data_IF_958097677336
#
_entry.id   IF_958097677336
#
_cell.length_a   1.000
_cell.length_b   1.000
_cell.length_c   1.000
_cell.angle_alpha   90.00
_cell.angle_beta   90.00
_cell.angle_gamma   90.00
#
_symmetry.space_group_name_H-M   'P 1'
#
loop_
_entity.id
_entity.type
_entity.pdbx_description
1 polymer ?
#
# COMPACT_ATOMS: atom_id res chain seq x y z
N UNK A 1 -6.19 7.76 16.88
CA UNK A 1 -5.62 8.70 17.04
C UNK A 1 -6.77 9.79 15.73
N UNK A 2 -7.34 10.88 17.04
CA UNK A 2 -8.18 11.48 15.91
C UNK A 2 -7.41 12.67 15.22
N UNK A 3 -7.72 12.98 13.94
CA UNK A 3 -6.42 14.24 13.28
C UNK A 3 -6.65 15.59 14.10
N UNK A 4 -5.86 15.79 13.71
CA UNK A 4 -5.49 17.48 14.00
C UNK A 4 -6.13 18.20 12.77
N UNK A 5 -7.53 19.69 13.41
CA UNK A 5 -8.14 20.28 12.22
C UNK A 5 -6.67 21.22 11.42
N UNK A 6 -5.71 21.60 11.90
CA UNK A 6 -4.87 22.21 10.97
C UNK A 6 -3.77 21.05 9.99
N UNK A 7 -4.11 19.94 10.34
CA UNK A 7 -3.43 18.88 9.73
C UNK A 7 -3.42 18.72 7.89
N UNK A 8 -1.90 18.66 7.26
CA UNK A 8 -1.55 18.62 5.92
C UNK A 8 -1.87 17.33 5.58
N UNK A 9 -2.91 16.73 4.60
CA UNK A 9 -2.37 15.23 3.90
C UNK A 9 -1.84 15.47 2.21
N UNK A 10 -0.83 14.54 1.97
CA UNK A 10 -0.76 14.22 0.61
C UNK A 10 -1.30 13.27 0.20
N UNK A 11 -2.01 12.66 -0.92
CA UNK A 11 -3.12 11.74 -0.95
C UNK A 11 -1.45 11.01 -1.93
N UNK A 12 -1.08 9.75 -1.74
CA UNK A 12 -0.67 8.78 -2.77
C UNK A 12 -1.51 8.26 -3.90
N UNK A 13 -1.34 7.76 -5.09
CA UNK A 13 -1.65 6.85 -6.12
C UNK A 13 -2.84 6.42 -5.70
N UNK A 14 -2.46 5.25 -4.99
CA UNK A 14 -3.15 3.90 -5.09
C UNK A 14 -3.99 3.90 -3.76
N UNK A 15 -4.01 5.21 -2.72
CA UNK A 15 -5.37 5.06 -1.82
C UNK A 15 -6.27 5.99 -2.39
N UNK A 16 -6.21 6.73 -3.65
CA UNK A 16 -7.15 7.47 -4.21
C UNK A 16 -7.86 5.73 -4.69
N UNK A 17 -6.67 5.36 -6.03
CA UNK A 17 -7.54 3.78 -6.98
C UNK A 17 -8.18 3.14 -6.09
N UNK A 18 -7.82 2.71 -5.19
CA UNK A 18 -8.24 1.84 -4.18
C UNK A 18 -9.26 2.38 -3.40
N UNK A 19 -9.94 3.32 -3.53
CA UNK A 19 -10.81 3.56 -2.77
C UNK A 19 -10.78 3.84 -0.88
N UNK A 20 -9.30 3.19 -0.66
CA UNK A 20 -9.34 3.58 0.70
C UNK A 20 -9.15 4.95 1.29
N UNK A 21 -9.05 6.15 0.73
CA UNK A 21 -9.03 7.49 0.92
C UNK A 21 -10.45 8.36 0.93
N UNK A 22 -11.03 7.73 0.05
CA UNK A 22 -12.48 7.89 0.30
C UNK A 22 -13.40 7.33 1.60
N UNK A 23 -13.06 6.28 1.81
CA UNK A 23 -13.01 5.77 3.05
C UNK A 23 -12.80 6.41 4.31
N UNK A 24 -11.36 6.76 4.18
CA UNK A 24 -11.16 7.62 5.04
C UNK A 24 -12.46 8.96 5.37
N UNK A 25 -12.16 9.44 4.58
CA UNK A 25 -12.85 10.92 3.83
C UNK A 25 -13.98 10.69 4.99
N UNK A 26 -14.67 9.90 4.30
CA UNK A 26 -16.12 9.65 4.59
C UNK A 26 -16.61 8.88 5.67
N UNK A 27 -15.72 8.14 6.41
CA UNK A 27 -15.67 8.22 7.80
C UNK A 27 -15.52 9.26 8.99
N UNK A 28 -15.40 10.39 8.81
CA UNK A 28 -14.80 11.37 9.49
C UNK A 28 -13.67 11.50 10.52
N UNK A 29 -12.60 10.16 10.00
CA UNK A 29 -11.47 10.41 11.03
C UNK A 29 -10.34 11.37 10.18
N UNK A 30 -10.93 11.89 8.91
CA UNK A 30 -9.61 12.40 8.29
C UNK A 30 -9.86 13.80 8.86
N UNK A 31 -9.38 14.37 9.48
CA UNK A 31 -9.38 15.90 9.98
C UNK A 31 -8.83 16.61 9.35
N UNK A 32 -8.45 17.74 8.37
CA UNK A 32 -7.31 18.38 7.87
C UNK A 32 -7.66 19.06 6.46
N UNK A 33 -6.54 19.29 5.81
CA UNK A 33 -6.52 19.82 4.14
C UNK A 33 -5.64 18.24 3.38
N UNK A 34 -6.53 17.76 2.28
CA UNK A 34 -6.08 16.82 2.18
C UNK A 34 -5.80 17.29 0.55
N UNK A 35 -4.38 17.06 -0.23
CA UNK A 35 -3.64 17.16 -1.19
C UNK A 35 -3.27 16.35 -2.09
N UNK A 36 -4.39 16.00 -3.32
CA UNK A 36 -4.35 15.41 -4.52
C UNK A 36 -3.82 15.78 -5.63
N UNK A 37 -3.08 14.82 -6.10
CA UNK A 37 -1.79 15.51 -6.96
C UNK A 37 -2.67 15.68 -8.53
N UNK A 38 -2.39 16.62 -8.97
CA UNK A 38 -2.78 17.02 -10.53
C UNK A 38 -2.38 16.17 -11.63
N UNK A 39 -1.12 16.03 -11.36
CA UNK A 39 -0.63 14.82 -12.00
C UNK A 39 -1.27 13.31 -12.18
N UNK A 40 -1.90 13.31 -10.97
CA UNK A 40 -2.85 11.52 -11.09
C UNK A 40 -3.94 11.42 -11.62
N UNK A 41 -4.81 13.49 -11.94
CA UNK A 41 -5.72 13.19 -12.60
C UNK A 41 -5.52 12.75 -14.15
N UNK A 42 -4.16 13.48 -14.36
CA UNK A 42 -3.54 13.44 -16.08
C UNK A 42 -2.97 11.98 -16.30
N UNK A 43 -2.69 11.22 -15.33
CA UNK A 43 -2.32 9.52 -15.07
C UNK A 43 -3.35 8.98 -15.61
N UNK A 44 -4.33 9.18 -14.74
CA UNK A 44 -5.83 8.31 -14.90
C UNK A 44 -6.39 8.49 -16.23
N UNK A 45 -6.74 9.84 -16.58
CA UNK A 45 -7.34 9.95 -17.81
C UNK A 45 -6.56 9.67 -19.07
N UNK A 46 -5.06 9.20 -18.91
CA UNK A 46 -4.16 8.49 -19.78
C UNK A 46 -4.34 7.43 -19.75
N UNK A 47 -4.70 6.63 -19.13
CA UNK A 47 -5.03 5.30 -18.82
C UNK A 47 -6.32 4.56 -19.51
N UNK A 48 -6.98 5.46 -18.87
CA UNK A 48 -8.93 5.76 -19.46
C UNK A 48 -8.67 5.89 -20.79
N UNK A 49 -8.00 6.57 -21.55
CA UNK A 49 -7.95 6.93 -22.70
C UNK A 49 -7.54 5.80 -23.22
N UNK A 50 -6.35 5.12 -23.31
CA UNK A 50 -5.88 4.09 -23.20
C UNK A 50 -6.60 2.86 -23.21
N UNK A 51 -7.54 2.19 -23.00
CA UNK A 51 -8.74 1.34 -22.60
C UNK A 51 -8.17 0.77 -21.36
N UNK A 52 -7.39 0.83 -20.62
CA UNK A 52 -7.17 0.88 -19.37
C UNK A 52 -8.00 0.56 -17.99
N UNK A 53 -8.88 -0.44 -17.39
CA UNK A 53 -9.18 -0.25 -16.62
C UNK A 53 -9.42 0.53 -15.36
N UNK A 54 -7.95 0.54 -14.68
CA UNK A 54 -7.17 1.59 -14.09
C UNK A 54 -7.64 3.11 -13.99
N UNK A 55 -7.71 3.62 -14.91
CA UNK A 55 -8.19 4.72 -15.69
C UNK A 55 -9.46 4.98 -15.40
N UNK A 56 -10.42 4.25 -15.74
CA UNK A 56 -11.63 4.57 -15.65
C UNK A 56 -11.92 4.56 -14.45
N UNK A 57 -11.74 3.28 -13.69
CA UNK A 57 -11.68 3.53 -11.97
C UNK A 57 -11.12 4.10 -11.00
N UNK A 58 -10.03 4.63 -11.07
CA UNK A 58 -8.98 5.85 -10.38
C UNK A 58 -10.19 7.50 -10.61
N UNK A 59 -10.55 7.26 -11.78
CA UNK A 59 -11.36 8.56 -11.72
C UNK A 59 -12.78 8.87 -11.49
N UNK A 60 -13.07 7.48 -11.58
CA UNK A 60 -14.40 7.64 -10.75
C UNK A 60 -14.41 7.57 -8.84
N UNK A 61 -13.13 7.04 -8.47
CA UNK A 61 -12.96 7.15 -7.17
C UNK A 61 -12.57 8.68 -6.88
N UNK A 62 -11.16 9.40 -7.95
CA UNK A 62 -10.42 10.63 -7.35
C UNK A 62 -12.36 11.42 -7.23
N UNK A 63 -13.15 11.41 -8.33
CA UNK A 63 -14.38 12.17 -8.20
C UNK A 63 -14.80 12.27 -6.79
N UNK A 64 -15.33 10.63 -6.65
CA UNK A 64 -15.57 10.76 -5.02
C UNK A 64 -15.19 11.20 -3.95
N UNK A 65 -13.85 11.13 -3.78
CA UNK A 65 -12.60 11.99 -3.10
C UNK A 65 -13.20 13.08 -3.14
N UNK A 66 -13.08 14.09 -4.38
CA UNK A 66 -13.61 15.47 -4.57
C UNK A 66 -14.97 15.92 -3.70
N UNK A 67 -15.64 15.13 -4.04
CA UNK A 67 -16.94 15.01 -3.56
C UNK A 67 -17.53 14.22 -1.82
N UNK A 68 -16.67 14.38 -1.06
CA UNK A 68 -16.58 13.82 -0.09
C UNK A 68 -16.84 14.59 1.11
N UNK A 69 -18.12 14.84 1.90
CA UNK A 69 -18.44 15.91 2.85
C UNK A 69 -17.70 15.92 4.11
N UNK A 70 -16.12 15.13 4.44
CA UNK A 70 -15.50 15.31 5.30
C UNK A 70 -14.09 15.89 5.28
N UNK A 71 -13.77 16.47 3.72
CA UNK A 71 -12.61 16.28 3.74
C UNK A 71 -12.41 17.90 2.87
N UNK A 72 -11.89 18.83 3.76
CA UNK A 72 -11.13 20.13 2.68
C UNK A 72 -9.91 19.64 1.37
N UNK A 73 -10.58 18.67 0.68
CA UNK A 73 -10.02 18.18 -0.85
C UNK A 73 -9.37 19.33 -1.33
N UNK A 74 -8.27 19.31 -2.07
CA UNK A 74 -7.88 19.73 -2.94
C UNK A 74 -6.71 19.41 -4.30
N UNK A 75 -6.85 19.99 -5.04
CA UNK A 75 -5.92 19.72 -5.98
C UNK A 75 -4.59 20.44 -5.66
N UNK A 76 -3.13 19.31 -6.19
CA UNK A 76 -2.05 20.14 -5.80
C UNK A 76 -1.14 20.12 -7.19
N UNK A 77 -1.47 21.80 -6.95
CA UNK A 77 -1.27 21.86 -8.78
C UNK A 77 0.17 21.90 -8.57
N UNK A 78 1.07 21.87 -7.95
CA UNK A 78 2.40 21.68 -8.03
C UNK A 78 2.88 20.58 -8.39
N UNK A 79 2.35 19.06 -8.22
CA UNK A 79 2.76 18.02 -8.77
C UNK A 79 2.27 18.16 -10.48
N UNK A 80 2.78 18.35 -11.36
CA UNK A 80 1.87 17.93 -12.97
C UNK A 80 3.05 16.69 -13.33
N UNK A 81 3.71 15.81 -12.56
CA UNK A 81 4.11 14.76 -13.30
C UNK A 81 2.93 13.61 -13.57
N UNK A 82 2.95 12.67 -14.59
CA UNK A 82 1.75 12.10 -14.92
C UNK A 82 2.42 10.40 -15.03
N UNK A 83 3.52 9.78 -14.94
CA UNK A 83 4.19 8.39 -15.03
C UNK A 83 3.68 8.29 -13.53
N UNK A 84 3.38 6.70 -12.53
CA UNK A 84 3.24 6.55 -11.86
C UNK A 84 4.35 6.30 -10.77
N UNK A 85 5.60 6.04 -11.65
CA UNK A 85 6.47 6.46 -10.54
C UNK A 85 7.11 7.18 -10.48
N UNK A 86 7.12 8.11 -11.25
CA UNK A 86 7.29 9.99 -11.10
C UNK A 86 6.27 10.77 -10.20
N UNK A 87 5.22 9.89 -9.91
CA UNK A 87 4.06 10.32 -8.70
C UNK A 87 4.54 9.51 -7.44
N UNK A 88 4.64 8.57 -7.55
CA UNK A 88 4.99 7.99 -5.91
C UNK A 88 6.42 8.72 -5.45
N UNK A 89 7.29 9.11 -6.27
CA UNK A 89 8.23 9.75 -5.45
C UNK A 89 7.82 11.47 -5.44
N UNK A 90 7.45 12.08 -6.10
CA UNK A 90 6.46 13.51 -6.13
C UNK A 90 6.15 14.12 -4.80
N UNK A 91 4.64 12.76 -4.45
CA UNK A 91 4.02 12.70 -3.27
C UNK A 91 4.86 12.61 -1.97
N UNK A 92 6.08 11.44 -1.69
CA UNK A 92 6.97 11.44 -0.98
C UNK A 92 7.61 12.68 -0.47
N UNK A 93 8.15 13.78 -1.52
CA UNK A 93 9.18 15.05 -1.86
C UNK A 93 7.84 16.11 -1.24
N UNK A 94 6.98 16.17 -1.95
CA UNK A 94 6.40 17.13 -1.14
C UNK A 94 5.92 17.01 0.32
N UNK A 95 5.26 16.01 0.50
CA UNK A 95 4.91 15.27 2.14
C UNK A 95 6.24 15.72 2.95
N UNK A 96 7.56 15.51 2.61
CA UNK A 96 8.65 15.74 3.21
C UNK A 96 8.78 17.30 3.59
N UNK A 97 8.86 18.39 1.84
CA UNK A 97 8.66 19.68 1.99
C UNK A 97 8.28 20.18 3.45
N UNK A 98 6.98 19.82 3.10
CA UNK A 98 5.81 21.02 3.71
C UNK A 98 5.03 20.38 5.19
N UNK A 99 6.26 19.17 5.58
CA UNK A 99 5.84 18.58 6.60
C UNK A 99 4.48 18.19 7.00
N UNK A 100 3.68 17.33 5.69
CA UNK A 100 2.48 16.86 5.56
C UNK A 100 2.71 15.60 5.90
N UNK A 101 1.20 14.90 6.43
CA UNK A 101 1.44 13.35 6.27
C UNK A 101 1.04 12.12 5.13
N UNK A 102 1.65 11.29 4.38
CA UNK A 102 1.39 10.91 3.15
C UNK A 102 0.81 9.73 3.43
N UNK A 103 -0.81 9.62 2.94
CA UNK A 103 -1.78 8.87 2.87
C UNK A 103 -1.62 8.04 2.07
N UNK A 104 -1.33 6.49 2.38
CA UNK A 104 -0.82 5.75 1.22
C UNK A 104 -1.70 3.82 1.54
N UNK A 105 -1.70 3.16 0.73
CA UNK A 105 -2.04 1.81 1.52
C UNK A 105 -1.31 0.96 0.42
N UNK A 106 0.20 1.65 -0.02
CA UNK A 106 1.14 0.97 -0.59
C UNK A 106 2.16 0.39 0.46
N UNK A 107 2.69 -0.33 1.20
CA UNK A 107 3.45 -0.70 1.85
C UNK A 107 4.88 -0.78 1.66
N UNK A 108 5.21 -0.47 0.46
CA UNK A 108 6.63 -0.21 0.18
C UNK A 108 6.63 1.72 -0.27
N UNK A 109 5.76 1.92 -0.62
CA UNK A 109 5.71 3.27 -0.04
C UNK A 109 5.49 3.85 1.23
N UNK A 110 4.80 3.53 1.70
CA UNK A 110 4.96 3.51 3.60
C UNK A 110 6.17 3.99 4.18
N UNK A 111 6.95 2.43 3.80
CA UNK A 111 8.47 1.99 4.29
C UNK A 111 9.57 3.41 3.85
N UNK A 112 9.37 3.82 2.30
CA UNK A 112 10.03 4.52 1.81
C UNK A 112 9.87 5.69 2.22
N UNK A 113 8.57 6.32 2.50
CA UNK A 113 8.39 7.73 3.27
C UNK A 113 9.06 7.64 4.70
N UNK A 114 8.62 6.66 5.38
CA UNK A 114 9.17 6.47 6.71
C UNK A 114 10.89 6.95 6.62
N UNK A 115 11.30 5.99 5.69
CA UNK A 115 12.89 5.81 5.75
C UNK A 115 13.59 7.25 5.71
N UNK A 116 13.35 8.14 5.21
CA UNK A 116 13.04 9.81 5.20
C UNK A 116 12.48 10.56 6.18
N UNK A 117 11.75 10.41 6.73
CA UNK A 117 11.58 11.40 8.12
C UNK A 117 10.14 11.22 7.97
N UNK A 118 9.15 10.75 6.70
CA UNK A 118 7.74 11.35 6.25
C UNK A 118 7.01 10.80 7.00
N UNK A 119 5.85 11.14 7.83
CA UNK A 119 4.89 11.17 8.37
C UNK A 119 3.89 9.89 7.73
N UNK A 120 3.25 8.91 7.92
CA UNK A 120 2.47 8.34 7.03
C UNK A 120 1.58 7.74 7.83
N UNK A 121 0.34 7.95 6.50
CA UNK A 121 -0.98 7.54 7.22
C UNK A 121 -1.05 5.94 6.72
N UNK A 122 -0.72 4.83 7.20
CA UNK A 122 -1.27 3.50 6.01
C UNK A 122 -2.77 3.32 6.27
N UNK A 123 -3.00 3.62 5.18
CA UNK A 123 -4.73 2.83 4.58
C UNK A 123 -5.29 1.40 4.33
N UNK A 124 -3.64 0.80 4.05
CA UNK A 124 -3.58 -0.68 3.56
C UNK A 124 -5.00 -1.73 4.65
N UNK A 125 -5.79 -2.26 4.56
CA UNK A 125 -6.63 -3.34 5.16
C UNK A 125 -5.59 -4.55 5.43
N UNK A 126 -5.67 -4.77 6.51
CA UNK A 126 -4.70 -6.10 6.96
C UNK A 126 -5.63 -7.31 6.12
N UNK A 127 -5.19 -8.45 5.19
CA UNK A 127 -5.78 -9.36 4.83
C UNK A 127 -6.38 -10.03 6.56
N UNK A 128 -7.30 -10.07 6.84
CA UNK A 128 -8.42 -11.31 7.85
C UNK A 128 -8.13 -12.55 7.72
N UNK A 129 -7.23 -13.28 8.36
CA UNK A 129 -7.02 -14.32 8.41
C UNK A 129 -5.58 -15.04 8.32
N UNK A 130 -5.24 -16.25 8.21
CA UNK A 130 -3.99 -16.30 8.18
C UNK A 130 -3.27 -16.16 6.45
N UNK A 131 -2.04 -15.76 7.01
CA UNK A 131 -1.01 -15.35 5.70
C UNK A 131 -0.70 -16.53 5.09
N UNK A 132 -0.46 -16.16 3.70
CA UNK A 132 -0.17 -17.21 2.57
C UNK A 132 0.39 -18.46 2.84
N UNK A 133 1.68 -17.20 3.28
CA UNK A 133 3.14 -17.83 4.08
C UNK A 133 3.33 -19.15 5.20
N UNK A 134 1.97 -18.62 6.24
CA UNK A 134 1.73 -19.36 7.69
C UNK A 134 1.38 -21.13 6.80
N UNK A 135 0.33 -21.24 5.70
CA UNK A 135 -0.12 -22.21 5.23
C UNK A 135 1.35 -22.86 4.87
N UNK A 136 2.49 -22.51 4.92
CA UNK A 136 4.16 -23.92 4.22
C UNK A 136 4.33 -24.27 6.28
N UNK A 137 3.69 -23.48 7.51
CA UNK A 137 4.30 -23.54 8.65
C UNK A 137 3.00 -25.07 9.22
N UNK A 138 4.29 -26.16 9.89
CA UNK A 138 3.31 -26.95 10.61
C UNK A 138 4.17 -26.82 11.84
N UNK A 139 3.61 -27.59 12.71
CA UNK A 139 4.03 -27.79 14.06
C UNK A 139 5.54 -27.98 14.50
N UNK A 140 5.89 -28.89 13.27
CA UNK A 140 7.19 -29.44 12.76
C UNK A 140 8.14 -28.44 12.20
N UNK A 141 7.85 -27.15 11.77
CA UNK A 141 8.43 -26.58 10.24
C UNK A 141 8.86 -25.79 10.73
N UNK A 142 10.33 -25.42 11.05
CA UNK A 142 11.06 -24.12 11.65
C UNK A 142 11.34 -22.97 10.37
N UNK A 143 11.77 -23.45 9.65
CA UNK A 143 11.73 -22.81 8.02
C UNK A 143 11.40 -22.97 6.97
N UNK A 144 10.65 -21.63 6.08
CA UNK A 144 10.87 -22.00 4.74
C UNK A 144 11.44 -21.64 3.88
N UNK A 145 11.62 -21.97 2.56
CA UNK A 145 12.66 -21.13 1.78
C UNK A 145 11.53 -21.20 0.43
N UNK A 146 11.52 -20.26 0.34
CA UNK A 146 10.89 -20.10 -1.12
C UNK A 146 11.73 -18.86 -2.30
N UNK A 147 12.08 -19.84 -3.00
CA UNK A 147 12.29 -19.05 -3.91
C UNK A 147 11.59 -18.97 -5.59
N UNK A 148 11.71 -18.33 -6.48
CA UNK A 148 11.50 -17.58 -8.12
C UNK A 148 11.97 -19.24 -8.80
N UNK A 149 11.10 -19.47 -9.08
CA UNK A 149 11.81 -20.94 -10.61
C UNK A 149 11.65 -22.30 -9.91
N UNK A 150 11.53 -22.25 -7.86
CA UNK A 150 11.56 -23.39 -7.53
C UNK A 150 10.84 -24.03 -6.79
N UNK A 151 10.58 -25.17 -6.51
CA UNK A 151 9.72 -25.79 -5.45
C UNK A 151 9.97 -24.98 -4.03
N UNK A 152 8.63 -24.96 -3.35
CA UNK A 152 8.62 -24.30 -2.12
C UNK A 152 9.52 -25.58 -1.06
N UNK A 153 10.35 -25.49 -0.07
CA UNK A 153 11.09 -26.09 0.55
C UNK A 153 10.69 -25.98 2.37
N UNK A 154 10.32 -26.95 3.06
CA UNK A 154 10.63 -27.06 4.25
C UNK A 154 11.66 -27.37 5.22
N UNK A 155 12.49 -26.46 6.27
CA UNK A 155 13.02 -27.13 6.77
C UNK A 155 12.32 -27.97 8.11
N UNK A 156 11.97 -29.44 8.45
CA UNK A 156 11.49 -29.92 9.31
C UNK A 156 11.55 -30.55 10.28
N UNK A 157 11.86 -30.27 11.86
CA UNK A 157 12.67 -31.45 12.51
C UNK A 157 12.51 -30.02 13.94
N UNK A 158 13.85 -30.34 14.29
CA UNK A 158 14.33 -29.85 15.74
C UNK A 158 16.04 -28.91 15.27
N UNK A 159 16.51 -27.93 16.44
CA UNK A 159 17.61 -27.62 16.35
C UNK A 159 18.72 -29.27 16.59
N UNK A 160 19.77 -29.27 15.73
CA UNK A 160 20.65 -30.53 15.50
C UNK A 160 19.87 -32.00 14.72
N UNK A 161 18.88 -31.69 14.36
CA UNK A 161 17.75 -33.25 13.57
C UNK A 161 16.77 -32.48 12.62
N UNK A 162 17.31 -32.03 11.54
CA UNK A 162 15.95 -31.55 10.60
C UNK A 162 16.56 -32.40 8.90
N UNK A 163 15.55 -32.36 8.49
CA UNK A 163 15.40 -32.64 7.37
C UNK A 163 14.77 -31.12 6.21
N UNK A 164 14.49 -31.68 5.03
CA UNK A 164 14.55 -30.81 3.80
C UNK A 164 12.89 -31.51 3.41
N UNK A 165 11.97 -30.53 3.36
CA UNK A 165 10.72 -31.40 2.81
C UNK A 165 10.01 -30.63 1.66
N UNK A 166 9.90 -31.32 0.63
CA UNK A 166 8.63 -30.25 0.00
C UNK A 166 7.57 -30.34 0.04
N UNK A 167 7.00 -28.95 -0.03
CA UNK A 167 5.93 -27.85 -0.02
C UNK A 167 5.02 -28.77 -0.93
N UNK A 168 5.19 -28.69 -2.14
CA UNK A 168 4.69 -29.01 -3.41
C UNK A 168 5.41 -29.26 -4.38
N UNK A 169 4.89 -29.97 -5.89
CA UNK A 169 5.72 -30.12 -6.56
C UNK A 169 5.86 -29.01 -8.05
N UNK A 170 4.68 -28.26 -7.52
CA UNK A 170 4.94 -26.94 -8.39
C UNK A 170 6.02 -26.03 -8.21
N UNK A 171 6.20 -25.38 -8.98
CA UNK A 171 7.49 -24.01 -8.54
C UNK A 171 6.79 -23.22 -8.36
N UNK A 172 7.53 -21.88 -7.44
CA UNK A 172 6.97 -21.10 -7.09
C UNK A 172 6.89 -19.24 -8.54
N UNK A 173 6.00 -18.71 -8.82
CA UNK A 173 6.26 -18.11 -9.77
C UNK A 173 6.73 -16.76 -9.16
N UNK A 174 7.40 -15.34 -9.55
CA UNK A 174 7.20 -14.56 -9.49
C UNK A 174 6.13 -13.90 -8.14
N UNK A 175 4.80 -13.87 -9.01
CA UNK A 175 3.97 -13.22 -8.84
C UNK A 175 3.29 -13.76 -7.02
N UNK A 176 3.65 -14.77 -7.07
CA UNK A 176 2.99 -15.75 -5.84
C UNK A 176 3.92 -15.13 -4.37
N UNK A 177 5.43 -15.26 -4.69
CA UNK A 177 6.17 -14.51 -3.79
C UNK A 177 6.01 -13.39 -3.46
N UNK A 178 6.10 -12.27 -4.01
CA UNK A 178 5.56 -11.03 -4.59
C UNK A 178 4.54 -10.83 -3.40
N UNK A 179 2.85 -11.46 -3.69
CA UNK A 179 1.83 -11.71 -3.40
C UNK A 179 2.11 -11.72 -1.72
N UNK A 180 2.65 -13.19 -1.29
CA UNK A 180 3.05 -13.61 0.60
C UNK A 180 4.01 -12.50 0.76
N UNK A 181 5.20 -11.55 0.00
CA UNK A 181 6.20 -10.52 0.70
C UNK A 181 5.33 -9.63 1.09
N UNK A 182 4.19 -9.03 0.02
CA UNK A 182 3.14 -8.27 0.06
C UNK A 182 2.26 -8.17 1.55
N UNK A 183 2.07 -9.33 1.64
CA UNK A 183 0.71 -9.52 2.52
C UNK A 183 1.41 -9.34 3.90
N UNK A 184 3.18 -10.18 4.11
CA UNK A 184 3.58 -9.76 5.35
C UNK A 184 4.04 -8.10 5.79
N UNK A 185 4.29 -7.66 4.64
CA UNK A 185 4.42 -6.00 4.66
C UNK A 185 3.05 -5.41 5.28
N UNK A 186 2.08 -5.94 4.65
CA UNK A 186 0.70 -5.13 5.19
C UNK A 186 0.33 -5.60 6.71
N UNK A 187 0.45 -6.96 6.82
CA UNK A 187 0.45 -7.51 8.06
C UNK A 187 1.37 -6.32 9.12
N UNK A 188 2.57 -6.65 9.22
CA UNK A 188 3.44 -5.63 9.87
C UNK A 188 3.30 -4.59 10.12
N UNK A 189 2.41 -3.40 8.92
CA UNK A 189 2.46 -2.19 9.15
C UNK A 189 0.77 -1.97 9.92
N UNK A 190 -0.56 -2.50 10.04
CA UNK A 190 -1.35 -2.72 10.75
C UNK A 190 -1.40 -3.62 12.23
N UNK A 191 -0.51 -4.31 12.65
CA UNK A 191 -0.23 -4.99 13.38
C UNK A 191 0.16 -3.77 14.39
N UNK A 192 1.00 -3.16 13.99
CA UNK A 192 2.07 -1.86 14.81
C UNK A 192 1.71 -0.76 15.67
N UNK A 193 -0.08 -0.55 15.23
CA UNK A 193 -0.65 0.98 15.51
C UNK A 193 -1.75 0.32 16.09
N UNK A 194 -1.97 -1.03 16.66
CA UNK A 194 -3.12 -1.49 17.90
C UNK A 194 -2.37 -1.70 19.12
N UNK A 195 -0.89 -1.30 19.69
CA UNK A 195 -0.35 -1.15 20.43
C UNK A 195 -0.53 0.25 21.44
#
# INVERSE_FOLDING_TARGET
MSGEPNRVYVADPDAVIDGTLRKLLESGKLMGKVLVPKGLISYLYSEARAGRSIGFTGLDEASKVFGAPGGQVELDESITLSSYESLKEAVRDRARRIGAVLITSDPIQAMAAKSIGVEVMYTGTPREGRLKIEDYFNEKTMSVHLKENAVPLAKVGRPGSWIFVKLSEAALTRAEIMEMAREIMERALTTGEAS
#
